data_IF_913713057918
#
_entry.id   IF_913713057918
#
_cell.length_a   1.000
_cell.length_b   1.000
_cell.length_c   1.000
_cell.angle_alpha   90.00
_cell.angle_beta   90.00
_cell.angle_gamma   90.00
#
_symmetry.space_group_name_H-M   'P 1'
#
loop_
_entity.id
_entity.type
_entity.pdbx_description
1 polymer ?
#
# COMPACT_ATOMS: atom_id res chain seq x y z
N UNK A 1 -2.93 -23.38 -13.77
CA UNK A 1 -2.12 -22.08 -13.00
C UNK A 1 -2.02 -21.35 -14.25
N UNK A 2 -2.86 -20.75 -14.37
CA UNK A 2 -2.79 -19.52 -15.21
C UNK A 2 -1.94 -18.51 -14.72
N UNK A 3 -1.11 -17.97 -15.42
CA UNK A 3 -0.52 -16.85 -15.17
C UNK A 3 -1.37 -15.49 -15.53
N UNK A 4 -2.02 -15.03 -15.17
CA UNK A 4 -3.38 -13.41 -15.78
C UNK A 4 -2.10 -12.36 -16.47
N UNK A 5 -2.31 -12.51 -17.05
CA UNK A 5 -1.75 -11.59 -17.75
C UNK A 5 -2.46 -10.02 -17.09
N UNK A 6 -1.65 -9.40 -15.73
CA UNK A 6 -2.30 -7.99 -15.39
C UNK A 6 -1.70 -7.09 -16.08
N UNK A 7 -2.12 -6.76 -17.20
CA UNK A 7 -1.70 -5.80 -17.72
C UNK A 7 -2.99 -4.50 -17.56
N UNK A 8 -2.63 -4.38 -15.55
CA UNK A 8 -3.47 -3.03 -14.90
C UNK A 8 -2.06 -2.03 -14.78
N UNK A 9 -2.98 -0.89 -14.81
CA UNK A 9 -2.10 0.26 -14.18
C UNK A 9 -2.28 0.53 -12.66
N UNK A 10 -1.07 -0.59 -12.64
CA UNK A 10 -0.88 -0.91 -10.82
C UNK A 10 -0.05 0.03 -10.63
N UNK A 11 -0.25 0.97 -10.31
CA UNK A 11 0.86 1.47 -9.68
C UNK A 11 1.64 1.08 -8.66
N UNK A 12 3.35 0.57 -8.03
CA UNK A 12 3.24 0.46 -6.86
C UNK A 12 3.57 2.04 -5.82
N UNK A 13 2.76 1.76 -5.15
CA UNK A 13 2.48 2.08 -3.85
C UNK A 13 3.76 1.88 -2.33
N UNK A 14 4.67 3.15 -2.22
CA UNK A 14 4.74 2.92 -0.64
C UNK A 14 4.24 3.39 0.29
N UNK A 15 3.69 2.92 0.92
CA UNK A 15 2.90 2.78 2.19
C UNK A 15 4.23 2.74 3.59
N UNK A 16 4.65 4.39 3.74
CA UNK A 16 5.76 4.01 5.12
C UNK A 16 4.59 4.33 6.72
N UNK A 17 4.67 3.15 7.57
CA UNK A 17 3.72 3.79 8.57
C UNK A 17 4.63 3.19 10.35
N UNK A 18 4.38 3.37 11.93
CA UNK A 18 4.70 2.92 12.30
C UNK A 18 4.00 1.52 12.83
N UNK A 19 4.75 0.66 13.21
CA UNK A 19 4.24 -0.79 13.60
C UNK A 19 5.52 -1.09 14.44
N UNK A 20 4.69 -1.51 15.80
CA UNK A 20 5.28 -1.74 16.62
C UNK A 20 6.35 -0.89 17.20
N UNK A 21 6.30 0.35 17.18
CA UNK A 21 8.23 0.87 17.89
C UNK A 21 8.74 1.07 16.66
N UNK A 22 8.59 0.61 15.62
CA UNK A 22 9.69 1.19 14.45
C UNK A 22 8.91 1.64 13.17
N UNK A 23 9.30 2.04 12.56
CA UNK A 23 9.00 2.60 11.23
C UNK A 23 9.08 1.23 10.12
N UNK A 24 7.87 1.07 9.62
CA UNK A 24 7.70 0.02 8.58
C UNK A 24 7.51 0.48 7.10
N UNK A 25 7.72 -0.04 6.43
CA UNK A 25 7.39 0.30 5.08
C UNK A 25 7.23 -0.49 4.01
N UNK A 26 5.86 -0.72 3.54
CA UNK A 26 5.46 -1.77 2.43
C UNK A 26 5.44 -1.45 1.31
N UNK A 27 5.57 -2.36 -0.02
CA UNK A 27 4.92 -1.73 -1.14
C UNK A 27 3.65 -2.46 -1.70
N UNK A 28 2.82 -2.14 -2.53
CA UNK A 28 1.54 -2.82 -2.44
C UNK A 28 1.59 -2.40 -4.18
N UNK A 29 0.92 -3.03 -4.49
CA UNK A 29 0.45 -2.80 -6.17
C UNK A 29 -1.05 -2.16 -5.91
N UNK A 30 -1.38 -1.02 -6.39
CA UNK A 30 -2.59 -0.49 -6.65
C UNK A 30 -2.84 0.49 -7.25
N UNK A 31 -4.13 0.83 -7.86
CA UNK A 31 -4.30 1.66 -8.99
C UNK A 31 -4.51 2.73 -8.56
N UNK A 32 -5.06 3.47 -7.19
CA UNK A 32 -5.30 4.64 -6.53
C UNK A 32 -4.53 4.81 -5.45
N UNK A 33 -4.38 5.92 -4.78
CA UNK A 33 -4.26 6.31 -3.87
C UNK A 33 -5.19 5.98 -2.57
N UNK A 34 -6.49 5.65 -3.22
CA UNK A 34 -7.63 5.07 -1.94
C UNK A 34 -7.58 4.05 -1.94
N UNK A 35 -7.15 2.89 -3.01
CA UNK A 35 -7.10 1.61 -3.00
C UNK A 35 -6.25 1.01 -2.08
N UNK A 36 -5.02 2.11 -1.81
CA UNK A 36 -3.69 1.58 -1.56
C UNK A 36 -4.11 1.88 -0.01
N UNK A 37 -5.03 2.72 0.51
CA UNK A 37 -5.04 3.62 1.78
C UNK A 37 -6.34 1.93 2.45
N UNK A 38 -7.45 1.58 1.64
CA UNK A 38 -8.12 0.38 1.54
C UNK A 38 -7.52 -1.06 2.30
N UNK A 39 -6.88 -0.94 1.48
CA UNK A 39 -5.65 -1.99 1.31
C UNK A 39 -4.98 -1.62 3.31
N UNK A 40 -4.78 -0.52 3.42
CA UNK A 40 -3.88 -0.19 4.61
C UNK A 40 -4.60 -0.79 5.61
N UNK A 41 -6.33 0.39 5.26
CA UNK A 41 -6.97 0.25 6.82
C UNK A 41 -7.41 -1.66 6.59
N UNK A 42 -7.74 -2.17 5.83
CA UNK A 42 -8.15 -3.52 5.63
C UNK A 42 -6.96 -4.41 6.96
N UNK A 43 -6.42 -4.10 6.51
CA UNK A 43 -5.24 -4.91 7.42
C UNK A 43 -5.19 -4.68 8.90
N UNK A 44 -6.46 -3.69 9.42
CA UNK A 44 -6.53 -3.29 10.56
C UNK A 44 -5.51 -2.05 11.30
N UNK A 45 -5.02 -1.58 10.72
CA UNK A 45 -3.57 -0.30 10.64
C UNK A 45 -4.54 0.65 10.60
N UNK A 46 -4.01 1.91 11.80
CA UNK A 46 -4.70 2.71 11.94
C UNK A 46 -4.36 4.00 10.64
N UNK A 47 -4.79 4.96 10.35
CA UNK A 47 -4.50 6.34 9.96
C UNK A 47 -3.82 6.94 10.97
N UNK A 48 -3.03 6.66 11.59
CA UNK A 48 -2.57 7.25 12.71
C UNK A 48 -1.13 7.54 12.60
N UNK A 49 -0.78 6.09 12.53
CA UNK A 49 0.35 5.38 12.12
C UNK A 49 0.86 5.54 10.90
N UNK A 50 0.02 5.63 9.77
CA UNK A 50 0.50 5.88 8.34
C UNK A 50 1.18 7.47 8.26
N UNK A 51 2.52 7.36 7.67
CA UNK A 51 3.46 8.20 7.98
C UNK A 51 3.28 9.07 6.50
N UNK A 52 3.39 8.23 5.56
CA UNK A 52 3.35 8.76 3.88
C UNK A 52 2.58 7.29 3.18
N UNK A 53 2.17 7.99 2.32
CA UNK A 53 1.81 7.19 0.91
C UNK A 53 1.66 7.98 -0.30
N UNK A 54 2.93 7.09 -0.47
CA UNK A 54 3.40 7.99 -2.15
C UNK A 54 3.49 6.84 -3.74
N UNK A 55 2.93 7.02 -4.97
CA UNK A 55 3.45 5.74 -5.91
C UNK A 55 4.97 6.21 -5.95
N UNK A 56 5.50 5.01 -5.90
CA UNK A 56 6.37 4.38 -6.75
C UNK A 56 6.74 5.16 -8.10
N UNK A 57 6.74 6.04 -8.74
CA UNK A 57 6.45 6.80 -10.25
C UNK A 57 7.93 6.51 -10.37
#
# INVERSE_FOLDING_TARGET
MAAIPHYSSEIEYELCYFEDGKITTVRILANNRQEAMNWYLGEGKHINDLYSIRPDE
#
